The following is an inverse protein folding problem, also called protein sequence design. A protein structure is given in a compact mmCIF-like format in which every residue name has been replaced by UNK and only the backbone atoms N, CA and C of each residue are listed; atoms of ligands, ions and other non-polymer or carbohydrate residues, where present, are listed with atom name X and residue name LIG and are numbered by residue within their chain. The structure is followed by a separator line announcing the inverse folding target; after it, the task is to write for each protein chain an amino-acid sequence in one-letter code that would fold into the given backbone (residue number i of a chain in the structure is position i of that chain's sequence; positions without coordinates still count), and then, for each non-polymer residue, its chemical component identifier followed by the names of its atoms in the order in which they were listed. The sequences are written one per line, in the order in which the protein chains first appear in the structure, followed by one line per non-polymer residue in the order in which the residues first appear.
data_IF_138740353530
#
_entry.id   IF_138740353530
#
_cell.length_a   1.000
_cell.length_b   1.000
_cell.length_c   1.000
_cell.angle_alpha   90.00
_cell.angle_beta   90.00
_cell.angle_gamma   90.00
#
_symmetry.space_group_name_H-M   'P 1'
#
loop_
_entity.id
_entity.type
_entity.pdbx_description
1 polymer ?
#
# COMPACT_ATOMS: atom_id res chain seq x y z
N UNK A 1 6.22 -18.38 -11.86
CA UNK A 1 5.61 -18.06 -11.16
C UNK A 1 4.62 -19.48 -10.89
N UNK A 2 5.19 -20.39 -11.35
CA UNK A 2 4.25 -21.86 -11.08
C UNK A 2 3.92 -22.19 -9.90
N UNK A 3 2.18 -22.94 -9.70
CA UNK A 3 2.16 -22.91 -8.36
C UNK A 3 1.38 -22.10 -7.93
N UNK A 4 1.51 -20.89 -8.34
CA UNK A 4 0.45 -19.91 -7.22
C UNK A 4 -0.69 -19.62 -7.86
N UNK A 5 -1.89 -19.72 -6.71
CA UNK A 5 -3.21 -20.01 -6.72
C UNK A 5 -3.67 -21.23 -7.64
N UNK A 6 -2.73 -22.40 -7.38
CA UNK A 6 -3.00 -23.52 -8.06
C UNK A 6 -4.42 -23.98 -7.47
N UNK A 7 -4.16 -23.72 -6.66
CA UNK A 7 -5.57 -24.49 -5.63
C UNK A 7 -5.62 -23.18 -4.56
N UNK A 8 -6.88 -23.00 -4.24
CA UNK A 8 -7.69 -22.02 -3.06
C UNK A 8 -8.42 -23.31 -1.98
N UNK A 9 -8.50 -22.96 -0.85
CA UNK A 9 -9.70 -23.86 -0.28
C UNK A 9 -10.09 -22.37 0.84
N UNK A 10 -11.24 -22.46 0.48
CA UNK A 10 -12.46 -21.44 1.47
C UNK A 10 -12.71 -22.02 2.46
N UNK A 11 -13.20 -21.45 3.49
CA UNK A 11 -14.54 -22.23 4.54
C UNK A 11 -15.53 -21.20 4.34
N UNK A 12 -16.65 -21.28 4.10
CA UNK A 12 -18.02 -20.86 4.04
C UNK A 12 -18.62 -20.67 5.49
N UNK A 13 -18.58 -20.09 6.35
CA UNK A 13 -19.27 -20.19 7.76
C UNK A 13 -20.91 -19.90 7.63
N UNK A 14 -21.26 -20.72 7.22
CA UNK A 14 -22.96 -20.31 6.65
C UNK A 14 -23.99 -20.11 7.80
N UNK A 15 -23.60 -20.19 8.74
CA UNK A 15 -24.24 -19.95 9.97
C UNK A 15 -24.44 -18.14 9.85
N UNK A 16 -23.05 -17.21 9.58
CA UNK A 16 -22.74 -15.89 9.37
C UNK A 16 -22.78 -15.58 7.81
N UNK A 17 -22.70 -16.21 6.75
CA UNK A 17 -22.64 -15.96 5.31
C UNK A 17 -21.49 -15.17 5.47
N UNK A 18 -20.13 -15.73 6.00
CA UNK A 18 -18.60 -15.34 5.85
C UNK A 18 -17.87 -16.31 5.20
N UNK A 19 -16.99 -16.07 4.31
CA UNK A 19 -16.37 -16.58 3.24
C UNK A 19 -14.75 -16.49 3.54
N UNK A 20 -14.00 -17.37 4.25
CA UNK A 20 -12.19 -16.99 4.96
C UNK A 20 -11.42 -17.93 3.75
N UNK A 21 -10.41 -17.64 2.91
CA UNK A 21 -9.70 -18.06 2.72
C UNK A 21 -8.64 -19.13 3.75
N UNK A 22 -8.72 -20.12 3.40
CA UNK A 22 -7.90 -21.08 4.85
C UNK A 22 -6.44 -21.64 3.99
N UNK A 23 -6.83 -21.85 3.03
CA UNK A 23 -5.30 -22.14 2.75
C UNK A 23 -5.05 -22.01 0.87
N UNK A 24 -4.25 -22.02 0.64
CA UNK A 24 -3.54 -21.39 -0.78
C UNK A 24 -2.52 -21.34 -0.86
N UNK A 25 -1.80 -21.93 -2.33
CA UNK A 25 -0.32 -22.15 -2.42
C UNK A 25 -0.01 -20.28 -3.26
N UNK A 26 1.12 -19.85 -2.67
CA UNK A 26 1.29 -18.33 -3.37
C UNK A 26 3.21 -18.53 -3.33
N UNK A 27 3.13 -17.87 -4.37
CA UNK A 27 4.81 -17.81 -4.60
C UNK A 27 5.34 -16.90 -4.18
N UNK A 28 4.90 -16.18 -3.45
CA UNK A 28 5.29 -15.01 -2.36
C UNK A 28 6.18 -13.32 -3.24
N UNK A 29 5.60 -13.66 -4.55
CA UNK A 29 6.35 -12.45 -5.18
C UNK A 29 5.45 -11.39 -5.63
N UNK A 30 4.92 -10.96 -4.72
CA UNK A 30 3.75 -9.81 -4.77
C UNK A 30 4.80 -8.62 -5.55
N UNK A 31 5.67 -8.61 -6.27
CA UNK A 31 6.11 -7.02 -7.53
C UNK A 31 5.29 -8.17 -8.74
N UNK A 32 6.00 -9.35 -8.81
CA UNK A 32 5.21 -9.97 -9.81
C UNK A 32 3.46 -10.19 -10.07
N UNK A 33 3.19 -10.72 -8.83
CA UNK A 33 1.93 -11.80 -8.90
C UNK A 33 0.51 -11.11 -8.24
N UNK A 34 0.52 -10.69 -9.23
CA UNK A 34 -0.86 -9.76 -8.86
C UNK A 34 -2.12 -10.72 -7.89
N UNK A 35 -1.87 -12.04 -7.63
CA UNK A 35 -2.90 -12.62 -6.52
C UNK A 35 -1.51 -12.45 -4.94
N UNK A 36 -0.34 -12.71 -5.18
CA UNK A 36 0.19 -12.17 -4.07
C UNK A 36 0.27 -10.51 -3.97
N UNK A 37 0.00 -10.04 -4.21
CA UNK A 37 0.15 -8.85 -4.19
C UNK A 37 -1.08 -8.08 -3.59
N UNK A 38 -2.03 -8.17 -4.42
CA UNK A 38 -3.77 -8.29 -3.55
C UNK A 38 -3.82 -8.45 -2.50
N UNK A 39 -3.46 -10.04 -1.64
CA UNK A 39 -3.18 -10.21 -0.67
C UNK A 39 -2.34 -9.64 0.60
N UNK A 40 -1.21 -9.86 -0.03
CA UNK A 40 -0.74 -8.48 0.84
C UNK A 40 -1.06 -7.17 1.29
N UNK A 41 -1.58 -6.55 0.06
CA UNK A 41 -2.25 -4.80 -0.11
C UNK A 41 -2.79 -5.18 1.28
N UNK A 42 -4.56 -6.25 0.95
CA UNK A 42 -5.33 -6.71 1.84
C UNK A 42 -4.93 -6.58 3.16
N UNK A 43 -3.89 -7.45 3.83
CA UNK A 43 -3.24 -7.55 4.65
C UNK A 43 -2.79 -6.71 5.68
N UNK A 44 -1.99 -5.30 5.19
CA UNK A 44 -1.46 -4.33 5.20
C UNK A 44 -2.42 -3.15 5.40
N UNK A 45 -4.01 -3.31 4.49
CA UNK A 45 -5.06 -2.33 4.89
C UNK A 45 -5.59 -2.74 5.81
N UNK A 46 -6.00 -3.81 6.06
CA UNK A 46 -6.44 -4.24 7.68
C UNK A 46 -5.74 -3.84 8.94
N UNK A 47 -4.49 -4.24 8.91
CA UNK A 47 -3.54 -3.63 9.97
C UNK A 47 -3.65 -2.64 10.53
N UNK A 48 -3.55 -1.70 9.04
CA UNK A 48 -3.37 -0.12 9.42
C UNK A 48 -5.03 0.57 9.66
N UNK A 49 -5.80 -0.02 9.19
CA UNK A 49 -7.14 0.27 9.68
C UNK A 49 -7.61 0.28 10.97
N UNK A 50 -7.55 -1.27 11.36
CA UNK A 50 -7.68 -1.40 12.61
C UNK A 50 -6.63 -0.63 13.77
N UNK A 51 -5.66 -0.07 13.54
CA UNK A 51 -4.75 0.47 14.05
C UNK A 51 -5.48 2.08 14.06
N UNK A 52 -5.84 2.69 12.67
CA UNK A 52 -6.61 3.47 12.79
C UNK A 52 -7.98 4.19 13.92
N UNK A 53 -8.41 2.61 13.74
CA UNK A 53 -9.82 3.06 15.07
C UNK A 53 -9.44 3.08 15.91
N UNK A 54 -8.19 2.45 16.41
CA UNK A 54 -7.91 2.81 18.38
C UNK A 54 -7.06 4.25 18.29
N UNK A 55 -6.50 4.75 16.96
CA UNK A 55 -5.85 6.23 17.23
C UNK A 55 -6.99 7.10 17.12
N UNK A 56 -8.10 6.83 16.15
CA UNK A 56 -9.06 7.87 16.58
C UNK A 56 -9.93 7.69 17.83
N UNK A 57 -9.89 6.82 18.43
CA UNK A 57 -11.19 6.27 19.48
C UNK A 57 -9.63 7.62 20.97
N UNK A 58 -8.35 7.47 20.85
CA UNK A 58 -7.95 7.95 21.34
C UNK A 58 -7.71 9.36 21.26
N UNK A 59 -7.58 9.86 19.78
CA UNK A 59 -6.94 11.28 19.75
C UNK A 59 -8.20 12.06 18.77
N UNK A 60 -9.45 12.20 19.22
CA UNK A 60 -10.38 12.36 18.29
C UNK A 60 -10.23 13.81 17.92
N UNK A 61 -9.28 14.55 17.68
CA UNK A 61 -8.74 15.80 16.65
C UNK A 61 -8.35 15.50 15.51
N UNK A 62 -7.57 13.83 15.47
CA UNK A 62 -6.83 14.05 14.13
C UNK A 62 -7.69 13.79 13.03
N UNK A 63 -7.67 14.01 11.88
CA UNK A 63 -8.15 13.49 10.57
C UNK A 63 -7.30 13.24 9.63
N UNK A 64 -7.79 11.92 9.00
CA UNK A 64 -6.58 11.75 7.54
C UNK A 64 -6.86 12.75 6.80
N UNK A 65 -5.20 13.11 6.05
CA UNK A 65 -5.35 13.28 5.09
C UNK A 65 -4.82 12.74 4.10
N UNK A 66 -5.05 12.55 2.57
CA UNK A 66 -4.14 11.96 1.40
C UNK A 66 -2.95 12.82 0.99
N UNK A 67 -1.72 12.60 1.11
CA UNK A 67 -0.69 13.28 0.63
C UNK A 67 -0.34 12.55 -0.41
N UNK A 68 0.03 12.84 -1.86
CA UNK A 68 0.59 12.71 -2.90
C UNK A 68 2.07 13.38 -3.23
N UNK A 69 3.42 12.51 -3.04
CA UNK A 69 4.36 13.40 -3.42
C UNK A 69 5.11 12.94 -4.50
N UNK A 70 5.61 13.89 -5.56
CA UNK A 70 5.88 13.18 -7.21
C UNK A 70 7.32 14.00 -7.11
N UNK A 71 8.46 12.93 -7.81
CA UNK A 71 9.43 13.34 -8.37
C UNK A 71 9.46 13.62 -9.93
N UNK A 72 10.67 14.65 -10.52
CA UNK A 72 10.27 14.65 -11.83
C UNK A 72 10.51 13.88 -12.67
N UNK A 73 9.64 13.25 -13.57
CA UNK A 73 9.89 11.58 -14.34
C UNK A 73 11.25 11.57 -14.90
N UNK A 74 12.16 10.02 -15.32
CA UNK A 74 12.70 10.58 -15.67
C UNK A 74 13.13 8.67 -16.46
N UNK A 75 14.23 8.32 -17.36
CA UNK A 75 14.15 7.10 -17.93
C UNK A 75 15.07 5.77 -17.01
N UNK A 76 15.52 6.20 -16.05
CA UNK A 76 16.23 5.16 -14.84
C UNK A 76 15.12 5.26 -13.69
N UNK A 77 14.70 3.92 -13.48
CA UNK A 77 13.95 3.60 -12.63
C UNK A 77 14.58 3.39 -11.43
N UNK A 78 15.90 2.78 -10.78
CA UNK A 78 16.55 2.80 -10.00
C UNK A 78 17.19 4.05 -9.27
N UNK A 79 17.54 5.04 -10.32
CA UNK A 79 17.59 6.69 -9.82
C UNK A 79 16.77 7.25 -9.45
N UNK A 80 15.52 7.11 -10.13
CA UNK A 80 14.37 7.80 -10.11
C UNK A 80 13.69 7.64 -8.28
N UNK A 81 13.64 5.98 -8.33
CA UNK A 81 13.08 5.80 -7.07
C UNK A 81 13.75 6.00 -5.90
N UNK A 82 15.42 6.00 -6.14
CA UNK A 82 16.33 6.49 -5.09
C UNK A 82 16.26 7.95 -4.57
N UNK A 83 15.79 8.64 -5.78
CA UNK A 83 15.63 10.04 -5.87
C UNK A 83 14.74 10.10 -4.98
N UNK A 84 13.52 9.88 -4.98
CA UNK A 84 11.94 10.15 -4.26
C UNK A 84 12.64 9.33 -2.49
N UNK A 85 12.84 8.43 -2.61
CA UNK A 85 13.16 7.85 -1.35
C UNK A 85 13.80 8.38 -0.80
N UNK A 86 14.98 9.00 -0.87
CA UNK A 86 16.10 10.44 -0.24
C UNK A 86 15.08 11.00 -0.08
N UNK A 87 14.59 11.95 -1.29
CA UNK A 87 13.72 12.92 -1.03
C UNK A 87 12.94 13.21 0.23
N UNK A 88 11.72 12.09 0.19
CA UNK A 88 10.77 11.68 1.51
C UNK A 88 11.29 11.92 2.88
N UNK A 89 12.65 11.00 2.76
CA UNK A 89 13.66 10.60 4.04
C UNK A 89 13.87 12.06 4.97
N UNK A 90 14.10 12.66 3.84
CA UNK A 90 14.70 13.96 4.11
C UNK A 90 13.55 15.10 4.69
N UNK A 91 12.75 15.23 3.60
CA UNK A 91 11.33 15.80 4.33
C UNK A 91 10.90 15.17 5.70
N UNK A 92 11.53 13.89 6.30
CA UNK A 92 10.71 13.37 7.42
C UNK A 92 11.77 13.79 8.64
N UNK A 93 13.09 13.80 8.32
CA UNK A 93 14.07 14.50 8.83
C UNK A 93 14.08 15.89 9.18
N UNK A 94 13.43 16.69 8.31
CA UNK A 94 13.47 18.30 8.91
C UNK A 94 12.28 18.37 9.28
N UNK A 95 11.07 17.41 9.72
CA UNK A 95 10.32 17.64 10.89
C UNK A 95 10.96 16.78 12.24
N UNK A 96 11.81 15.88 12.44
CA UNK A 96 12.41 15.90 13.20
C UNK A 96 13.62 16.32 14.35
N UNK A 97 14.27 17.44 13.20
CA UNK A 97 14.89 18.64 13.36
C UNK A 97 14.10 19.64 13.97
N UNK A 98 13.21 19.77 13.94
CA UNK A 98 11.77 20.50 14.43
C UNK A 98 12.40 22.23 13.84
N UNK A 99 12.72 22.25 12.64
CA UNK A 99 12.86 23.74 12.13
C UNK A 99 11.40 24.42 11.30
N UNK A 100 10.65 23.65 11.78
CA UNK A 100 9.36 24.93 10.77
C UNK A 100 9.04 23.86 9.54
N UNK A 101 9.15 22.66 9.74
CA UNK A 101 8.82 21.76 8.47
C UNK A 101 7.11 21.96 8.60
N UNK A 102 6.44 21.55 7.33
CA UNK A 102 4.93 21.96 6.62
C UNK A 102 4.94 20.09 7.59
N UNK A 103 5.34 19.08 7.74
CA UNK A 103 4.77 17.78 8.66
C UNK A 103 4.86 18.11 10.23
N UNK A 104 4.90 19.19 10.80
CA UNK A 104 5.20 19.11 12.14
C UNK A 104 4.44 19.22 12.88
N UNK A 105 2.85 19.39 12.00
CA UNK A 105 1.86 19.16 12.86
C UNK A 105 0.97 17.26 12.31
N UNK A 106 2.10 16.81 11.72
CA UNK A 106 1.84 15.04 11.78
C UNK A 106 2.03 14.40 13.21
N UNK A 107 0.99 13.90 12.97
CA UNK A 107 1.38 13.15 14.33
C UNK A 107 1.29 11.28 14.30
N UNK A 108 1.23 10.54 12.63
CA UNK A 108 1.43 10.34 12.40
C UNK A 108 1.03 9.65 10.52
N UNK A 109 1.90 8.76 10.12
CA UNK A 109 1.72 8.73 8.65
C UNK A 109 1.78 7.13 8.01
N UNK A 110 1.44 6.80 6.61
CA UNK A 110 2.06 5.25 6.60
C UNK A 110 1.73 5.81 5.22
N UNK A 111 2.69 5.37 3.86
CA UNK A 111 3.05 5.40 2.97
C UNK A 111 3.14 4.26 1.87
N UNK A 112 2.97 4.53 0.36
CA UNK A 112 3.54 3.43 -0.38
C UNK A 112 3.94 3.95 -1.65
N UNK A 113 5.41 3.58 -2.17
CA UNK A 113 5.89 3.91 -3.06
C UNK A 113 4.66 3.28 -4.56
N UNK A 114 4.54 4.04 -5.30
CA UNK A 114 3.96 3.89 -6.92
C UNK A 114 4.96 4.15 -7.89
N UNK A 115 5.39 2.99 -8.75
CA UNK A 115 5.95 2.90 -9.99
C UNK A 115 5.16 3.29 -11.20
N UNK A 116 5.41 3.69 -12.01
CA UNK A 116 4.72 3.38 -13.59
C UNK A 116 5.54 4.25 -14.96
N UNK A 117 5.08 3.54 -15.80
CA UNK A 117 5.68 4.55 -17.29
C UNK A 117 4.42 5.58 -17.57
N UNK A 118 4.86 6.51 -17.40
CA UNK A 118 4.07 8.11 -18.01
C UNK A 118 3.27 7.57 -19.28
N UNK A 119 2.08 8.03 -19.25
CA UNK A 119 1.24 7.77 -20.57
C UNK A 119 2.04 8.65 -21.58
N UNK A 120 2.23 8.02 -22.59
CA UNK A 120 3.06 8.63 -23.90
C UNK A 120 4.16 9.35 -23.66
N UNK A 121 5.06 9.17 -22.64
CA UNK A 121 6.33 9.49 -22.26
C UNK A 121 7.42 8.64 -22.15
N UNK A 122 7.06 7.34 -21.85
CA UNK A 122 7.63 6.41 -22.27
C UNK A 122 8.77 6.24 -20.65
N UNK A 123 8.73 7.10 -20.04
CA UNK A 123 9.80 7.36 -18.94
C UNK A 123 8.95 6.88 -17.73
N UNK A 124 9.98 6.39 -16.62
CA UNK A 124 9.38 6.07 -15.47
C UNK A 124 8.93 7.68 -14.38
N UNK A 125 7.90 7.63 -13.85
CA UNK A 125 7.11 8.48 -12.74
C UNK A 125 6.96 7.84 -11.47
N UNK A 126 8.06 7.62 -10.62
CA UNK A 126 7.43 7.43 -9.51
C UNK A 126 7.05 8.30 -8.39
N UNK A 127 6.17 7.97 -7.55
CA UNK A 127 5.56 9.27 -6.61
C UNK A 127 5.05 7.78 -5.46
N UNK A 128 4.97 8.57 -4.28
CA UNK A 128 4.50 8.53 -3.19
C UNK A 128 3.26 8.73 -3.02
N UNK A 129 2.03 7.63 -1.96
CA UNK A 129 0.48 8.10 -1.87
C UNK A 129 1.15 7.70 -0.18
N UNK A 130 0.40 8.61 0.64
CA UNK A 130 0.99 8.89 2.31
C UNK A 130 -0.55 9.16 2.84
N UNK A 131 -1.58 8.28 3.98
CA UNK A 131 -1.87 8.94 4.63
C UNK A 131 -1.35 9.91 5.64
N UNK A 132 -1.91 10.90 5.93
CA UNK A 132 -0.72 11.85 6.60
C UNK A 132 -2.52 12.16 8.19
N UNK A 133 -2.04 11.53 9.76
CA UNK A 133 -2.91 11.97 10.76
C UNK A 133 -2.51 13.58 11.00
N UNK A 134 -3.23 14.66 11.15
CA UNK A 134 -2.89 15.69 11.49
C UNK A 134 -4.36 16.29 12.22
N UNK A 135 -4.48 17.45 13.22
CA UNK A 135 -5.37 17.95 13.83
C UNK A 135 -6.20 19.23 12.36
N UNK A 136 -5.05 20.10 11.91
CA UNK A 136 -4.89 20.59 10.47
C UNK A 136 -4.56 19.72 9.49
N UNK A 137 -5.08 20.62 8.43
CA UNK A 137 -4.84 20.30 6.72
C UNK A 137 -3.30 20.29 7.14
N UNK A 138 -1.93 19.61 6.39
CA UNK A 138 -0.64 20.33 5.63
C UNK A 138 -1.02 21.12 4.92
N UNK A 139 -0.34 22.60 5.03
CA UNK A 139 -0.23 23.41 3.87
C UNK A 139 0.27 22.53 2.79
N UNK A 140 -0.55 22.42 1.30
CA UNK A 140 0.02 22.39 0.03
C UNK A 140 1.38 23.17 -0.51
N UNK A 141 0.66 24.36 -0.39
CA UNK A 141 1.84 25.41 -1.22
C UNK A 141 2.74 25.29 0.18
N UNK A 142 2.90 25.39 1.22
CA UNK A 142 3.69 24.77 2.16
C UNK A 142 5.13 23.80 1.71
N UNK A 143 3.83 22.56 0.90
CA UNK A 143 4.44 21.30 0.87
C UNK A 143 5.38 21.33 -0.48
N UNK A 144 4.61 21.64 -1.47
CA UNK A 144 4.87 22.25 -2.39
C UNK A 144 6.64 22.76 -2.87
N UNK A 145 6.79 24.07 -1.51
CA UNK A 145 7.99 24.85 -1.55
C UNK A 145 8.97 23.75 -1.12
N UNK A 146 8.75 23.32 -0.05
CA UNK A 146 9.37 22.26 0.80
C UNK A 146 9.89 21.57 -0.10
N UNK A 147 8.96 20.75 -0.62
CA UNK A 147 9.37 19.32 -1.66
C UNK A 147 10.12 20.12 -2.87
N UNK A 148 10.26 20.92 -3.02
CA UNK A 148 10.99 21.61 -4.11
C UNK A 148 12.09 21.95 -3.75
N UNK A 149 12.42 21.99 -2.51
CA UNK A 149 13.38 22.60 -1.54
C UNK A 149 14.79 21.28 -1.44
N UNK A 150 13.76 20.14 -1.48
CA UNK A 150 14.40 19.08 -1.14
C UNK A 150 14.55 18.38 -2.26
N UNK A 151 14.01 18.05 -3.44
CA UNK A 151 14.00 17.39 -4.27
C UNK A 151 14.64 18.41 -5.56
N UNK A 152 14.86 19.55 -5.31
CA UNK A 152 15.28 20.35 -6.54
C UNK A 152 14.80 20.33 -8.02
N UNK A 153 13.91 19.49 -8.62
CA UNK A 153 13.51 18.94 -9.59
C UNK A 153 11.93 18.92 -9.34
N UNK A 154 11.18 18.62 -8.37
CA UNK A 154 9.67 18.73 -8.19
C UNK A 154 9.13 19.83 -7.32
N UNK A 155 7.97 20.33 -7.46
CA UNK A 155 7.25 21.15 -6.87
C UNK A 155 5.52 20.44 -6.95
N UNK A 156 5.56 19.23 -7.35
CA UNK A 156 4.46 18.65 -7.62
C UNK A 156 3.54 17.79 -6.56
N UNK A 157 2.72 18.35 -6.02
CA UNK A 157 2.57 17.59 -4.61
C UNK A 157 0.79 17.89 -4.90
N UNK A 158 0.17 16.85 -3.35
CA UNK A 158 -1.26 16.41 -3.29
C UNK A 158 -1.87 16.60 -1.95
N UNK A 159 -2.65 17.27 -1.23
CA UNK A 159 -2.67 16.81 -0.24
C UNK A 159 -4.38 17.77 -0.65
N UNK A 160 -5.49 16.75 0.66
CA UNK A 160 -6.79 16.40 0.51
C UNK A 160 -7.43 15.89 1.63
N UNK A 161 -8.25 16.33 1.89
CA UNK A 161 -8.80 15.97 3.24
C UNK A 161 -9.53 14.41 2.66
N UNK A 162 -9.70 12.86 3.74
CA UNK A 162 -10.20 12.14 3.15
C UNK A 162 -11.68 12.40 4.04
N UNK A 163 -12.28 12.52 3.30
CA UNK A 163 -13.98 12.48 3.71
C UNK A 163 -14.88 11.74 3.43
N UNK A 164 -15.97 10.98 4.11
CA UNK A 164 -16.46 10.01 4.25
C UNK A 164 -15.62 8.39 4.77
N UNK A 165 -16.02 7.34 4.35
CA UNK A 165 -14.98 6.51 4.84
C UNK A 165 -14.29 6.55 4.54
N UNK A 166 -13.04 6.49 5.86
CA UNK A 166 -11.74 6.55 5.92
C UNK A 166 -10.99 5.05 5.24
N UNK A 167 -11.76 4.30 4.98
CA UNK A 167 -11.52 2.48 4.79
C UNK A 167 -10.90 3.27 3.05
N UNK A 168 -12.13 4.13 2.75
CA UNK A 168 -11.71 4.36 0.68
C UNK A 168 -10.60 5.15 0.82
N UNK A 169 -9.94 6.18 1.73
CA UNK A 169 -8.47 6.69 1.61
C UNK A 169 -7.48 6.11 2.10
N UNK A 170 -7.60 5.00 2.58
CA UNK A 170 -6.66 3.47 2.95
C UNK A 170 -6.24 2.90 1.52
N UNK A 171 -7.43 2.59 1.08
CA UNK A 171 -7.45 1.59 0.27
C UNK A 171 -6.61 2.35 -1.05
N UNK A 172 -7.32 3.61 -1.45
CA UNK A 172 -5.78 4.24 -2.36
C UNK A 172 -4.15 4.01 -2.14
N UNK A 173 -4.04 4.04 -0.55
CA UNK A 173 -2.45 4.71 -0.18
C UNK A 173 -2.38 2.88 -0.40
N UNK A 174 -3.04 1.67 -0.21
CA UNK A 174 -2.88 0.18 0.16
C UNK A 174 -3.02 -0.36 -1.66
N UNK A 175 -3.77 0.15 -2.08
CA UNK A 175 -4.06 -0.24 -3.77
C UNK A 175 -2.68 -0.24 -4.64
N UNK A 176 -1.82 0.81 -4.16
CA UNK A 176 -0.25 1.52 -4.93
C UNK A 176 0.46 0.33 -4.92
N UNK A 177 0.08 -0.94 -3.72
CA UNK A 177 1.30 -1.85 -3.16
C UNK A 177 0.88 -2.54 -5.12
N UNK A 178 -0.35 -2.97 -4.96
CA UNK A 178 -0.59 -4.32 -6.31
C UNK A 178 -0.33 -3.94 -7.45
N UNK A 179 -0.45 -2.22 -7.98
CA UNK A 179 0.02 -1.98 -9.29
C UNK A 179 1.00 -2.11 -10.60
N UNK A 180 1.65 -3.22 -9.80
CA UNK A 180 2.91 -3.47 -10.51
C UNK A 180 2.60 -4.28 -11.93
N UNK A 181 1.13 -5.22 -11.56
CA UNK A 181 0.56 -6.35 -12.00
C UNK A 181 0.06 -5.50 -13.01
N UNK A 182 -0.55 -4.17 -13.38
CA UNK A 182 -0.98 -3.44 -13.99
C UNK A 182 -0.50 -2.55 -15.46
N UNK A 183 0.39 -3.17 -15.31
CA UNK A 183 1.55 -2.42 -16.24
C UNK A 183 1.57 -3.24 -17.41
N UNK A 184 2.64 -2.97 -18.34
CA UNK A 184 3.14 -4.33 -19.29
C UNK A 184 4.09 -5.15 -18.79
N UNK A 185 4.26 -6.47 -19.21
CA UNK A 185 5.34 -7.28 -18.59
C UNK A 185 6.21 -7.25 -18.46
N UNK A 186 7.28 -6.43 -19.27
CA UNK A 186 8.57 -6.25 -19.28
C UNK A 186 8.75 -4.20 -18.70
N UNK A 187 8.39 -4.06 -18.25
CA UNK A 187 8.08 -3.15 -16.84
C UNK A 187 7.84 -3.33 -16.03
N UNK A 188 6.49 -4.44 -15.96
CA UNK A 188 6.55 -5.07 -14.08
C UNK A 188 7.73 -6.16 -13.90
N UNK A 189 8.51 -6.54 -14.72
CA UNK A 189 9.75 -7.36 -14.75
C UNK A 189 10.78 -6.25 -14.55
N UNK A 190 11.05 -5.61 -15.20
CA UNK A 190 12.30 -4.41 -15.12
C UNK A 190 12.31 -3.46 -13.44
N UNK A 191 10.76 -3.08 -13.24
CA UNK A 191 10.50 -2.76 -11.46
C UNK A 191 10.59 -3.90 -10.42
N UNK A 192 10.43 -4.74 -10.72
CA UNK A 192 10.76 -5.90 -10.01
C UNK A 192 12.14 -6.60 -9.83
N UNK A 193 12.88 -6.60 -10.94
CA UNK A 193 14.49 -6.32 -10.56
C UNK A 193 14.77 -5.53 -9.98
N UNK A 194 14.64 -4.36 -10.15
CA UNK A 194 15.08 -2.54 -9.71
C UNK A 194 14.93 -2.37 -8.09
N UNK A 195 13.22 -3.01 -7.82
CA UNK A 195 13.07 -2.89 -6.79
C UNK A 195 12.55 -4.18 -5.47
N UNK A 196 13.43 -5.07 -6.07
CA UNK A 196 13.18 -6.37 -5.26
C UNK A 196 14.05 -5.85 -3.90
N UNK A 197 13.57 -6.57 -2.71
CA UNK A 197 14.12 -6.17 -1.31
C UNK A 197 14.11 -4.72 -1.19
N UNK A 198 13.71 -3.82 -1.61
CA UNK A 198 13.34 -2.39 -1.24
C UNK A 198 11.89 -2.37 -0.34
N UNK A 199 12.43 -1.44 0.44
CA UNK A 199 11.01 -1.29 1.40
C UNK A 199 9.76 -0.09 0.99
N UNK A 200 8.76 -0.88 0.59
CA UNK A 200 7.99 0.41 -0.44
C UNK A 200 6.69 0.46 0.15
N UNK A 201 6.65 0.41 1.66
CA UNK A 201 5.87 0.62 2.31
C UNK A 201 6.39 1.21 3.76
N UNK A 202 5.97 2.33 4.11
CA UNK A 202 6.90 2.87 5.28
C UNK A 202 5.56 3.67 6.02
N UNK A 203 6.06 3.80 7.00
CA UNK A 203 5.06 4.51 8.65
C UNK A 203 5.91 5.28 9.65
N UNK A 204 5.64 6.16 10.27
CA UNK A 204 5.71 7.35 11.10
C UNK A 204 4.93 7.47 12.17
N UNK A 205 5.06 7.66 13.38
CA UNK A 205 4.25 8.51 14.60
C UNK A 205 3.28 7.20 14.89
N UNK A 206 2.00 7.34 15.39
CA UNK A 206 1.31 7.09 15.92
C UNK A 206 1.02 5.47 14.99
N UNK A 207 1.37 5.54 13.76
CA UNK A 207 0.80 4.20 12.80
C UNK A 207 2.43 3.21 12.69
N UNK A 208 3.73 4.01 13.34
CA UNK A 208 4.99 3.39 13.49
C UNK A 208 4.63 1.78 14.11
N UNK A 209 5.10 0.53 14.03
CA UNK A 209 4.84 -0.24 15.01
C UNK A 209 3.76 -1.08 14.83
N UNK A 210 3.07 -0.99 13.64
CA UNK A 210 1.68 -1.94 12.98
C UNK A 210 2.35 -3.08 13.09
N UNK A 211 2.19 -4.03 13.43
CA UNK A 211 2.19 -5.44 12.68
C UNK A 211 1.41 -6.22 11.72
N UNK A 212 1.63 -6.36 10.39
CA UNK A 212 0.98 -6.89 9.19
C UNK A 212 1.58 -8.62 9.09
N UNK A 213 0.64 -9.27 9.50
CA UNK A 213 0.62 -10.27 9.49
C UNK A 213 0.97 -11.01 8.44
N UNK A 214 2.31 -11.69 8.31
CA UNK A 214 3.00 -12.99 7.41
C UNK A 214 2.15 -13.42 6.50
N UNK A 215 0.94 -13.93 7.08
CA UNK A 215 0.51 -14.93 6.43
C UNK A 215 -0.41 -13.94 5.40
N UNK A 216 -0.51 -14.73 4.35
CA UNK A 216 -1.53 -14.15 2.98
C UNK A 216 -3.28 -14.99 3.24
N UNK A 217 -3.03 -15.52 4.21
CA UNK A 217 -4.67 -16.47 4.71
C UNK A 217 -5.42 -15.17 5.86
N UNK A 218 -6.76 -15.62 5.28
CA UNK A 218 -7.90 -15.15 6.50
C UNK A 218 -7.76 -16.34 7.63
N UNK A 219 -7.87 -15.00 8.90
CA UNK A 219 -8.16 -15.59 9.97
C UNK A 219 -9.34 -16.58 10.21
N UNK A 220 -9.69 -17.50 10.90
CA UNK A 220 -10.82 -18.24 11.22
C UNK A 220 -11.59 -17.87 12.20
N UNK A 221 -13.02 -18.09 11.80
CA UNK A 221 -13.71 -17.82 13.17
C UNK A 221 -13.68 -18.49 14.14
N UNK A 222 -13.81 -17.97 15.16
CA UNK A 222 -13.55 -19.16 16.50
C UNK A 222 -14.90 -19.53 16.70
N UNK A 223 -15.43 -21.23 17.19
CA UNK A 223 -16.60 -21.72 17.21
C UNK A 223 -18.01 -21.68 16.49
N UNK A 224 -18.11 -21.33 15.32
CA UNK A 224 -18.92 -21.58 14.10
C UNK A 224 -18.32 -22.38 13.02
N UNK A 225 -19.76 -23.60 12.52
CA UNK A 225 -19.24 -24.00 11.87
C UNK A 225 -19.26 -23.37 10.45
N UNK A 226 -18.34 -24.63 9.94
CA UNK A 226 -18.50 -24.17 7.78
C UNK A 226 -18.00 -25.34 7.22
N UNK A 227 -18.38 -24.71 6.03
CA UNK A 227 -18.27 -25.64 5.17
C UNK A 227 -17.09 -26.02 4.07
N UNK A 228 -16.54 -26.74 3.63
CA UNK A 228 -15.25 -26.74 2.68
C UNK A 228 -15.40 -26.28 1.03
N UNK A 229 -14.75 -25.03 0.49
CA UNK A 229 -15.06 -25.06 -0.43
C UNK A 229 -13.08 -25.39 -1.39
N UNK A 230 -13.16 -26.10 -1.83
CA UNK A 230 -11.90 -26.29 -2.29
C UNK A 230 -11.65 -25.75 -3.98
N UNK A 231 -11.45 -25.28 -4.53
CA UNK A 231 -10.71 -24.49 -5.91
C UNK A 231 -10.04 -25.36 -6.47
N UNK A 232 -9.80 -25.61 -7.35
CA UNK A 232 -8.59 -26.14 -8.34
C UNK A 232 -8.20 -25.16 -9.29
N UNK A 233 -6.79 -24.53 -9.95
CA UNK A 233 -7.11 -24.19 -11.10
C UNK A 233 -6.49 -25.66 -12.07
N UNK A 234 -7.64 -25.52 -13.59
CA UNK A 234 -7.68 -26.55 -14.18
C UNK A 234 -8.26 -25.64 -16.03
N UNK A 235 -7.23 -25.89 -16.91
CA UNK A 235 -7.64 -25.84 -18.32
C UNK A 235 -8.15 -24.21 -18.47
N UNK A 236 -7.44 -23.04 -17.55
CA UNK A 236 -7.33 -21.64 -17.75
C UNK A 236 -8.85 -21.23 -16.31
N UNK A 237 -8.78 -21.97 -15.91
CA UNK A 237 -10.18 -21.17 -14.86
C UNK A 237 -10.04 -22.32 -13.63
N UNK A 238 -10.73 -21.74 -12.33
CA UNK A 238 -11.18 -22.52 -11.11
C UNK A 238 -12.03 -23.62 -11.50
N UNK A 239 -12.19 -24.18 -10.92
CA UNK A 239 -13.01 -25.71 -10.49
C UNK A 239 -13.63 -25.99 -8.96
N UNK A 240 -14.45 -26.28 -8.83
CA UNK A 240 -14.80 -26.25 -7.35
C UNK A 240 -14.86 -27.68 -7.06
N UNK A 241 -13.64 -28.28 -6.90
CA UNK A 241 -13.45 -29.53 -6.17
C UNK A 241 -14.32 -30.23 -5.34
N UNK A 242 -15.42 -30.89 -5.64
CA UNK A 242 -16.18 -31.38 -4.30
C UNK A 242 -15.00 -32.34 -3.28
N UNK A 243 -14.78 -32.36 -1.79
CA UNK A 243 -13.97 -33.10 -1.79
C UNK A 243 -15.14 -34.01 -0.89
N UNK A 244 -15.47 -35.25 -1.16
CA UNK A 244 -16.00 -36.21 -0.38
C UNK A 244 -15.88 -36.22 1.34
#
# INVERSE_FOLDING_TARGET
MAGCGEYLLFRHYFTVDEVRLHAASFCMKHLLCPLCAIRRGSRALKAYLDRWEVIRAEKTALRPFLVTLTVKDGPDLAERFRHLHKAQRELWMRKHRGRGCVLDGVHGAVWSYEVKRGQGSGVWHPHLHMIALAEVEPSQDRLSREWHEVTGDSFIVDVRPIEGDPAEGFMEVFKYAVKFSDQPPADTWHAFQVLKGKRLLGSAGCFRGVDVPESLLDEALDDLPFVELFYRYIGGGYSLTKRL
#
